data_IF_753659686405
#
_entry.id   IF_753659686405
#
_cell.length_a   1.000
_cell.length_b   1.000
_cell.length_c   1.000
_cell.angle_alpha   90.00
_cell.angle_beta   90.00
_cell.angle_gamma   90.00
#
_symmetry.space_group_name_H-M   'P 1'
#
loop_
_entity.id
_entity.type
_entity.pdbx_description
1 polymer ?
#
# COMPACT_ATOMS: atom_id res chain seq x y z
N UNK A 1 2.06 11.46 -21.27
CA UNK A 1 3.40 10.42 -21.67
C UNK A 1 3.82 10.89 -20.40
N UNK A 2 3.83 10.24 -19.38
CA UNK A 2 5.60 10.58 -18.11
C UNK A 2 6.28 9.60 -18.66
N UNK A 3 7.33 10.37 -19.23
CA UNK A 3 9.17 10.61 -19.81
C UNK A 3 9.70 9.78 -18.12
N UNK A 4 9.50 10.80 -17.15
CA UNK A 4 10.41 10.37 -16.35
C UNK A 4 9.62 9.14 -15.28
N UNK A 5 10.85 8.26 -14.67
CA UNK A 5 10.26 6.78 -13.91
C UNK A 5 9.27 7.71 -12.82
N UNK A 6 10.13 8.74 -11.98
CA UNK A 6 9.99 9.37 -10.46
C UNK A 6 8.13 9.65 -10.49
N UNK A 7 7.79 10.08 -11.76
CA UNK A 7 6.45 10.71 -11.87
C UNK A 7 5.09 9.65 -12.17
N UNK A 8 5.96 8.40 -12.98
CA UNK A 8 5.18 7.31 -12.40
C UNK A 8 5.12 6.58 -11.37
N UNK A 9 6.09 6.29 -10.77
CA UNK A 9 5.90 5.63 -9.58
C UNK A 9 5.00 6.88 -8.28
N UNK A 10 5.38 8.03 -9.15
CA UNK A 10 4.53 8.45 -7.52
C UNK A 10 3.55 8.95 -8.13
N UNK A 11 2.40 9.04 -9.26
CA UNK A 11 1.38 8.37 -9.51
C UNK A 11 0.75 7.34 -9.21
N UNK A 12 1.47 6.49 -9.47
CA UNK A 12 0.85 4.94 -8.95
C UNK A 12 0.69 4.76 -7.25
N UNK A 13 1.52 4.99 -6.54
CA UNK A 13 1.78 5.33 -5.26
C UNK A 13 0.37 6.25 -4.93
N UNK A 14 0.21 7.69 -5.25
CA UNK A 14 -1.19 8.80 -5.47
C UNK A 14 -2.45 7.33 -5.33
N UNK A 15 -2.52 7.54 -6.33
CA UNK A 15 -3.90 5.86 -6.27
C UNK A 15 -4.08 5.29 -6.44
N UNK A 16 -3.09 4.59 -5.75
CA UNK A 16 -3.43 3.31 -4.72
C UNK A 16 -3.74 3.57 -3.65
N UNK A 17 -3.00 4.84 -2.65
CA UNK A 17 -3.39 5.42 -1.62
C UNK A 17 -4.71 5.76 -1.97
N UNK A 18 -5.06 6.49 -2.81
CA UNK A 18 -6.53 7.42 -2.44
C UNK A 18 -7.78 5.89 -2.54
N UNK A 19 -7.52 5.08 -2.93
CA UNK A 19 -8.53 4.24 -2.62
C UNK A 19 -9.18 3.88 -1.35
N UNK A 20 -8.27 4.49 -0.20
CA UNK A 20 -9.46 4.71 1.30
C UNK A 20 -10.09 6.00 1.45
N UNK A 21 -9.96 6.83 0.25
CA UNK A 21 -10.73 8.07 0.10
C UNK A 21 -12.03 7.66 -0.07
N UNK A 22 -11.37 7.19 -1.71
CA UNK A 22 -12.29 6.70 -2.61
C UNK A 22 -13.47 5.53 -2.32
N UNK A 23 -12.94 4.57 -1.83
CA UNK A 23 -13.49 3.30 -1.08
C UNK A 23 -14.30 3.46 0.36
N UNK A 24 -13.65 3.07 1.26
CA UNK A 24 -13.23 3.70 2.48
C UNK A 24 -12.95 2.24 3.03
N UNK A 25 -12.93 2.06 4.52
CA UNK A 25 -12.42 1.06 5.45
C UNK A 25 -13.25 1.32 6.32
N UNK A 26 -13.16 0.11 7.14
CA UNK A 26 -14.14 -0.11 8.16
C UNK A 26 -13.02 -0.01 9.09
N UNK A 27 -13.91 0.36 10.63
CA UNK A 27 -13.34 0.76 11.24
C UNK A 27 -12.45 -0.58 12.49
N UNK A 28 -12.87 -1.36 12.46
CA UNK A 28 -12.49 -2.21 12.52
C UNK A 28 -10.31 -3.03 11.94
N UNK A 29 -10.77 -2.39 11.00
CA UNK A 29 -9.32 -3.07 9.87
C UNK A 29 -8.98 -4.17 9.31
N UNK A 30 -9.98 -5.32 9.42
CA UNK A 30 -9.80 -6.56 9.23
C UNK A 30 -10.16 -6.40 7.80
N UNK A 31 -8.93 -6.72 6.82
CA UNK A 31 -9.65 -6.80 5.26
C UNK A 31 -10.27 -8.23 5.14
N UNK A 32 -11.66 -7.95 5.13
CA UNK A 32 -12.46 -9.01 5.04
C UNK A 32 -12.76 -9.14 3.58
N UNK A 33 -13.63 -10.20 2.88
CA UNK A 33 -13.83 -10.17 1.58
C UNK A 33 -14.82 -9.65 0.89
N UNK A 34 -15.91 -8.92 2.00
CA UNK A 34 -16.73 -7.66 1.77
C UNK A 34 -15.89 -6.35 1.24
N UNK A 35 -14.67 -5.65 2.07
CA UNK A 35 -13.79 -5.20 1.32
C UNK A 35 -13.11 -5.34 0.52
N UNK A 36 -12.39 -6.30 0.89
CA UNK A 36 -11.33 -6.37 -0.69
C UNK A 36 -12.28 -6.38 -2.08
N UNK A 37 -13.23 -6.77 -1.62
CA UNK A 37 -14.33 -6.48 -3.04
C UNK A 37 -15.10 -5.13 -3.39
N UNK A 38 -14.34 -3.93 -2.67
CA UNK A 38 -14.90 -2.49 -3.10
C UNK A 38 -13.23 -2.01 -3.68
N UNK A 39 -11.88 -3.00 -4.31
CA UNK A 39 -11.37 -2.77 -4.98
C UNK A 39 -10.06 -1.51 -3.58
N UNK A 40 -10.71 -2.25 -2.47
CA UNK A 40 -9.15 -1.45 -1.78
C UNK A 40 -7.93 -2.36 -1.48
N UNK A 41 -7.69 -2.94 -2.40
CA UNK A 41 -6.71 -3.99 -2.37
C UNK A 41 -5.09 -3.44 -2.27
N UNK A 42 -5.65 -2.32 -2.76
CA UNK A 42 -3.81 -1.11 -2.91
C UNK A 42 -3.18 -0.78 -2.41
N UNK A 43 -4.03 -0.18 -1.48
CA UNK A 43 -4.41 0.81 -0.39
C UNK A 43 -4.02 -0.08 0.95
N UNK A 44 -4.83 -1.28 1.40
CA UNK A 44 -4.37 -2.18 2.34
C UNK A 44 -3.37 -3.26 2.00
N UNK A 45 -2.56 -3.19 1.21
CA UNK A 45 -1.28 -3.51 1.03
C UNK A 45 -0.57 -2.45 1.18
N UNK A 46 -0.14 -1.04 0.93
CA UNK A 46 0.54 -0.12 0.97
C UNK A 46 0.97 0.07 2.34
N UNK A 47 -0.49 -0.07 3.09
CA UNK A 47 -0.99 0.20 4.76
C UNK A 47 -0.05 -0.93 5.60
N UNK A 48 0.03 -1.87 5.28
CA UNK A 48 -0.23 -3.63 5.56
C UNK A 48 1.16 -3.36 6.65
N UNK A 49 0.95 -3.11 8.32
CA UNK A 49 1.95 -2.91 8.93
C UNK A 49 2.89 -4.12 8.56
N UNK A 50 2.90 -5.49 8.78
CA UNK A 50 3.52 -6.72 8.64
C UNK A 50 4.32 -6.54 7.64
N UNK A 51 4.05 -5.96 6.25
CA UNK A 51 5.21 -5.26 4.86
C UNK A 51 5.93 -4.80 5.56
N UNK A 52 7.49 -4.81 4.91
CA UNK A 52 8.47 -4.27 5.58
C UNK A 52 9.63 -3.89 4.27
N UNK A 53 9.43 -4.55 3.10
CA UNK A 53 10.46 -4.58 1.99
C UNK A 53 9.45 -4.35 0.54
N UNK A 54 9.95 -3.40 0.09
CA UNK A 54 9.39 -2.84 -1.36
C UNK A 54 10.39 -2.94 -2.30
N UNK A 55 9.43 -3.43 -3.15
CA UNK A 55 10.91 -3.13 -4.70
C UNK A 55 9.57 -2.86 -5.84
N UNK A 56 9.87 -1.94 -6.68
CA UNK A 56 9.07 -1.01 -7.59
C UNK A 56 9.71 -0.83 -8.79
N UNK A 57 9.10 -1.26 -9.77
CA UNK A 57 9.41 -0.66 -11.42
C UNK A 57 8.48 -0.41 -11.95
N UNK A 58 9.20 0.33 -13.17
CA UNK A 58 8.48 0.81 -14.49
C UNK A 58 8.86 0.28 -15.84
N UNK A 59 7.68 -0.08 -16.40
CA UNK A 59 7.81 -0.44 -18.00
C UNK A 59 7.25 0.54 -18.83
N UNK A 60 7.72 0.63 -20.10
CA UNK A 60 7.28 1.19 -21.03
C UNK A 60 7.15 -0.08 -22.04
N UNK A 61 5.67 0.40 -23.16
CA UNK A 61 5.15 -0.93 -24.05
C UNK A 61 4.46 0.02 -24.68
N UNK A 62 4.82 0.13 -25.48
CA UNK A 62 4.36 1.01 -26.85
C UNK A 62 3.35 0.15 -27.37
N UNK A 63 3.09 -1.26 -27.50
CA UNK A 63 2.14 -1.52 -27.94
C UNK A 63 1.02 -2.64 -27.37
N UNK A 64 0.92 -2.15 -25.83
CA UNK A 64 -0.09 -2.25 -25.06
C UNK A 64 -1.17 -0.88 -24.67
N UNK A 65 -2.12 -1.23 -24.42
CA UNK A 65 -3.14 -0.47 -23.76
C UNK A 65 -2.79 1.38 -23.29
N UNK A 66 -2.20 0.58 -22.34
CA UNK A 66 -1.94 1.63 -21.41
C UNK A 66 -0.10 2.47 -21.43
N UNK A 67 0.32 1.83 -22.20
CA UNK A 67 1.66 2.06 -22.44
C UNK A 67 3.06 2.44 -21.65
N UNK A 68 2.33 2.51 -20.08
CA UNK A 68 2.94 2.34 -19.00
C UNK A 68 2.56 1.62 -18.20
N UNK A 69 2.97 0.69 -17.33
CA UNK A 69 3.09 -0.28 -16.38
C UNK A 69 4.32 0.37 -15.41
N UNK A 70 3.23 0.15 -13.96
CA UNK A 70 4.22 0.42 -12.42
C UNK A 70 3.87 -0.93 -12.07
N UNK A 71 4.66 -1.23 -11.54
CA UNK A 71 4.45 -2.63 -10.37
C UNK A 71 5.52 -2.33 -9.22
N UNK A 72 4.90 -2.92 -7.96
CA UNK A 72 5.43 -2.80 -6.99
C UNK A 72 5.03 -4.43 -6.06
N UNK A 73 6.28 -4.81 -5.50
CA UNK A 73 6.10 -6.06 -4.77
C UNK A 73 6.31 -5.48 -3.39
N UNK A 74 5.46 -6.97 -2.28
CA UNK A 74 5.99 -6.17 -0.74
C UNK A 74 6.29 -7.55 -0.18
N UNK A 75 6.99 -8.08 0.59
CA UNK A 75 7.32 -8.83 1.44
C UNK A 75 7.81 -8.17 2.32
N UNK A 76 6.84 -9.13 4.14
CA UNK A 76 6.32 -10.03 3.75
C UNK A 76 4.67 -9.42 2.93
N UNK A 77 4.12 -10.69 2.16
CA UNK A 77 2.37 -9.81 1.46
C UNK A 77 1.72 -9.68 2.84
N UNK A 78 0.93 -8.76 2.26
CA UNK A 78 0.02 -8.27 2.65
C UNK A 78 -1.76 -9.33 2.17
N UNK A 79 -2.28 -8.02 2.19
CA UNK A 79 -3.87 -8.61 2.26
C UNK A 79 -4.50 -10.18 2.22
N UNK A 80 -4.09 -10.99 3.79
CA UNK A 80 -4.70 -11.61 4.18
C UNK A 80 -6.07 -11.83 4.61
N UNK A 81 -6.94 -12.07 3.64
CA UNK A 81 -8.14 -12.19 3.92
C UNK A 81 -8.75 -12.68 5.56
N UNK A 82 -9.68 -11.68 6.29
CA UNK A 82 -9.45 -11.68 7.56
C UNK A 82 -8.77 -11.05 8.63
N UNK A 83 -7.56 -10.57 8.20
CA UNK A 83 -6.23 -10.10 9.02
C UNK A 83 -6.46 -8.75 9.03
N UNK A 84 -6.13 -8.05 10.20
CA UNK A 84 -5.92 -6.53 10.61
C UNK A 84 -4.70 -6.09 9.38
N UNK A 85 -5.03 -4.87 8.87
CA UNK A 85 -4.15 -4.11 7.88
C UNK A 85 -3.04 -3.66 9.24
N UNK A 86 -3.33 -3.12 9.95
CA UNK A 86 -2.59 -2.68 11.22
C UNK A 86 -3.25 -2.60 12.32
N UNK A 87 -2.41 -2.61 13.67
CA UNK A 87 -3.71 -2.35 14.57
C UNK A 87 -3.27 -0.86 14.72
N UNK A 88 -4.68 -0.43 15.42
CA UNK A 88 -4.98 0.75 16.11
C UNK A 88 -4.33 1.06 17.30
N UNK A 89 -4.02 2.27 17.87
CA UNK A 89 -3.00 2.59 18.73
C UNK A 89 -2.46 4.08 18.61
N UNK A 90 -1.97 4.16 19.73
CA UNK A 90 -0.95 5.53 19.58
C UNK A 90 0.38 4.82 19.07
N UNK A 91 0.90 6.05 18.43
CA UNK A 91 2.06 5.69 17.13
C UNK A 91 3.14 5.20 18.31
N UNK A 92 3.95 3.99 18.04
CA UNK A 92 5.20 3.60 18.49
C UNK A 92 4.41 2.52 19.67
N UNK A 93 3.40 2.81 20.14
CA UNK A 93 2.76 1.82 21.32
C UNK A 93 3.14 0.26 21.23
N UNK A 94 3.23 -0.18 19.99
CA UNK A 94 3.48 -1.17 19.97
C UNK A 94 4.94 -1.61 19.65
N UNK A 95 6.04 -0.86 19.37
CA UNK A 95 7.23 -1.33 19.12
C UNK A 95 8.15 -1.35 20.21
N UNK A 96 9.58 -2.02 19.87
CA UNK A 96 10.20 -2.36 20.83
C UNK A 96 11.32 -0.82 20.22
N UNK A 97 11.56 -0.61 18.91
CA UNK A 97 11.81 0.48 19.11
C UNK A 97 11.46 1.23 17.65
N UNK A 98 11.13 2.76 18.05
CA UNK A 98 10.63 3.86 16.91
C UNK A 98 10.74 4.89 17.08
N UNK A 99 10.68 5.24 15.30
CA UNK A 99 11.14 6.58 15.24
C UNK A 99 10.80 7.26 15.55
N UNK A 100 10.29 8.45 16.41
CA UNK A 100 9.41 9.29 17.02
C UNK A 100 9.34 10.21 16.19
N UNK A 101 9.49 10.94 15.57
CA UNK A 101 10.00 11.89 14.44
C UNK A 101 8.92 11.30 13.23
N UNK A 102 9.38 10.11 12.41
CA UNK A 102 8.82 9.87 11.69
C UNK A 102 7.28 9.02 11.59
N UNK A 103 7.51 8.41 13.32
CA UNK A 103 6.23 7.35 13.71
C UNK A 103 5.94 6.29 13.16
N UNK A 104 7.20 5.18 12.62
CA UNK A 104 7.22 3.99 12.44
C UNK A 104 8.26 3.04 13.63
N UNK A 105 7.78 2.05 13.82
CA UNK A 105 8.58 0.53 14.22
C UNK A 105 10.26 0.95 13.65
N UNK A 106 11.25 0.38 14.42
CA UNK A 106 12.14 0.00 13.57
C UNK A 106 12.64 -1.23 13.62
N UNK A 107 12.88 -2.00 12.71
CA UNK A 107 13.54 -3.44 13.03
C UNK A 107 14.80 -3.18 13.62
#
# INVERSE_FOLDING_TARGET
MYSNIASALRQACKDWWAELADYGMDQSLVLDNGQFSKGIGHWSQMAWAKTLELGCARAYCPNSEWKTYVVCQYNPPGNYLNELVYHKGESCSGCNRCDRQRKFCLT
#
